data_IF_291207078855
#
_entry.id   IF_291207078855
#
_cell.length_a   1.000
_cell.length_b   1.000
_cell.length_c   1.000
_cell.angle_alpha   90.00
_cell.angle_beta   90.00
_cell.angle_gamma   90.00
#
_symmetry.space_group_name_H-M   'P 1'
#
loop_
_entity.id
_entity.type
_entity.pdbx_description
1 polymer ?
#
# COMPACT_ATOMS: atom_id res chain seq x y z
N UNK A 1 -40.28 0.56 -0.07
CA UNK A 1 -39.04 -0.21 0.13
C UNK A 1 -38.43 -0.43 -1.33
N UNK A 2 -37.50 -0.16 -1.54
CA UNK A 2 -37.16 -0.23 -2.96
C UNK A 2 -37.60 -1.71 -3.76
N UNK A 3 -37.11 -1.34 -4.99
CA UNK A 3 -38.21 -2.65 -5.96
C UNK A 3 -37.11 -3.54 -5.95
N UNK A 4 -37.72 -5.01 -6.46
CA UNK A 4 -36.53 -5.83 -6.84
C UNK A 4 -35.63 -5.46 -7.80
N UNK A 5 -35.63 -4.67 -8.64
CA UNK A 5 -35.05 -4.22 -9.66
C UNK A 5 -33.94 -3.40 -9.60
N UNK A 6 -34.21 -2.12 -8.08
CA UNK A 6 -33.71 -0.99 -7.66
C UNK A 6 -32.28 -1.82 -7.17
N UNK A 7 -32.70 -3.25 -6.35
CA UNK A 7 -31.87 -3.63 -5.54
C UNK A 7 -31.02 -4.73 -6.60
N UNK A 8 -31.33 -5.25 -7.49
CA UNK A 8 -30.30 -5.72 -8.20
C UNK A 8 -29.81 -4.36 -8.98
N UNK A 9 -29.73 -3.15 -9.68
CA UNK A 9 -28.97 -2.47 -9.81
C UNK A 9 -27.59 -2.20 -8.79
N UNK A 10 -28.39 -2.01 -7.77
CA UNK A 10 -27.63 -1.54 -6.25
C UNK A 10 -26.65 -2.38 -6.13
N UNK A 11 -26.70 -3.81 -6.49
CA UNK A 11 -26.02 -5.22 -6.45
C UNK A 11 -24.74 -4.67 -7.75
N UNK A 12 -25.06 -4.89 -9.09
CA UNK A 12 -24.50 -4.57 -10.03
C UNK A 12 -23.12 -3.25 -10.09
N UNK A 13 -23.92 -2.25 -9.77
CA UNK A 13 -23.17 -1.30 -9.53
C UNK A 13 -22.01 -0.99 -8.18
N UNK A 14 -22.72 -2.17 -6.78
CA UNK A 14 -21.73 -2.49 -6.27
C UNK A 14 -20.75 -3.22 -6.53
N UNK A 15 -20.98 -4.40 -7.16
CA UNK A 15 -20.03 -5.51 -7.71
C UNK A 15 -19.12 -4.45 -8.73
N UNK A 16 -19.29 -3.56 -9.72
CA UNK A 16 -18.50 -2.48 -10.51
C UNK A 16 -17.83 -1.76 -9.97
N UNK A 17 -18.46 -1.16 -8.74
CA UNK A 17 -17.27 -0.46 -7.81
C UNK A 17 -16.52 -0.78 -6.79
N UNK A 18 -16.95 -2.51 -6.18
CA UNK A 18 -15.66 -3.04 -5.67
C UNK A 18 -14.81 -3.85 -6.52
N UNK A 19 -14.97 -4.06 -7.84
CA UNK A 19 -14.29 -4.59 -9.07
C UNK A 19 -13.49 -3.58 -9.22
N UNK A 20 -13.33 -1.89 -9.49
CA UNK A 20 -12.63 -1.13 -9.58
C UNK A 20 -11.99 -0.52 -8.55
N UNK A 21 -12.68 -1.04 -7.03
CA UNK A 21 -11.75 -0.59 -6.06
C UNK A 21 -10.41 -1.50 -5.87
N UNK A 22 -11.19 -2.72 -6.62
CA UNK A 22 -9.35 -4.06 -6.69
C UNK A 22 -8.64 -3.47 -7.57
N UNK A 23 -9.18 -3.23 -8.64
CA UNK A 23 -8.17 -2.53 -9.78
C UNK A 23 -7.28 -1.21 -9.07
N UNK A 24 -8.05 -0.60 -8.49
CA UNK A 24 -7.60 0.50 -7.49
C UNK A 24 -6.38 0.61 -6.80
N UNK A 25 -6.76 -0.74 -6.23
CA UNK A 25 -5.29 -1.06 -5.28
C UNK A 25 -4.29 -1.43 -5.94
N UNK A 26 -4.16 -1.69 -7.33
CA UNK A 26 -3.10 -1.68 -7.83
C UNK A 26 -2.71 -0.10 -7.75
N UNK A 27 -3.06 0.85 -7.74
CA UNK A 27 -2.71 2.42 -7.98
C UNK A 27 -3.42 2.90 -6.50
N UNK A 28 -3.04 2.70 -5.22
CA UNK A 28 -3.40 2.98 -3.71
C UNK A 28 -3.61 4.94 -3.52
N UNK A 29 -4.93 5.39 -3.27
CA UNK A 29 -4.96 6.70 -2.81
C UNK A 29 -3.23 7.37 -2.96
N UNK A 30 -2.98 8.23 -3.60
CA UNK A 30 -1.70 9.09 -3.18
C UNK A 30 -0.77 8.53 -3.60
N UNK A 31 -0.75 7.34 -4.41
CA UNK A 31 0.25 7.02 -4.96
C UNK A 31 0.42 7.01 -6.40
N UNK A 32 1.49 7.37 -7.10
CA UNK A 32 1.83 8.13 -8.65
C UNK A 32 2.35 6.88 -9.36
N UNK A 33 2.14 6.79 -10.43
CA UNK A 33 2.67 6.15 -11.40
C UNK A 33 3.39 6.63 -12.47
N UNK A 34 4.50 6.33 -12.61
CA UNK A 34 5.59 6.68 -13.86
C UNK A 34 4.96 5.82 -15.07
N UNK A 35 5.42 7.28 -15.97
CA UNK A 35 4.92 7.02 -17.73
C UNK A 35 5.87 6.22 -18.74
N UNK A 36 7.32 5.94 -17.98
CA UNK A 36 8.04 5.06 -18.77
C UNK A 36 7.77 3.69 -18.28
N UNK A 37 8.05 2.60 -19.07
CA UNK A 37 7.36 1.20 -19.00
C UNK A 37 8.19 0.13 -18.44
N UNK A 38 9.36 0.65 -18.66
CA UNK A 38 9.96 -0.22 -17.07
C UNK A 38 9.90 0.49 -16.24
N UNK A 39 10.47 1.34 -15.56
CA UNK A 39 9.86 1.88 -14.35
C UNK A 39 8.08 1.63 -13.98
N UNK A 40 7.35 1.50 -14.39
CA UNK A 40 5.79 1.40 -14.19
C UNK A 40 5.60 -0.34 -14.20
N UNK A 41 6.23 -1.14 -14.63
CA UNK A 41 6.22 -2.64 -14.51
C UNK A 41 6.94 -2.46 -13.13
N UNK A 42 8.14 -1.86 -13.08
CA UNK A 42 8.96 -2.12 -11.53
C UNK A 42 7.73 -1.36 -10.59
N UNK A 43 7.09 -0.76 -10.75
CA UNK A 43 5.85 -0.22 -9.88
C UNK A 43 4.61 -1.11 -9.21
N UNK A 44 4.44 -1.36 -10.41
CA UNK A 44 3.23 -2.50 -10.43
C UNK A 44 3.84 -3.30 -9.53
N UNK A 45 5.12 -4.10 -9.66
CA UNK A 45 5.55 -5.47 -9.43
C UNK A 45 5.51 -5.18 -7.67
N UNK A 46 6.01 -3.82 -7.28
CA UNK A 46 6.18 -3.81 -6.03
C UNK A 46 4.04 -3.89 -4.97
N UNK A 47 3.77 -2.72 -6.14
CA UNK A 47 2.40 -3.03 -5.65
C UNK A 47 1.65 -3.88 -5.55
N UNK A 48 1.66 -5.39 -6.13
CA UNK A 48 1.30 -6.52 -6.06
C UNK A 48 2.31 -7.24 -4.61
N UNK A 49 3.08 -7.11 -4.55
CA UNK A 49 4.01 -7.90 -3.52
C UNK A 49 5.47 -6.52 -3.07
N UNK A 50 5.19 -5.75 -2.21
CA UNK A 50 6.26 -5.24 -2.02
C UNK A 50 7.80 -5.83 -1.18
N UNK A 51 7.36 -6.59 -0.40
CA UNK A 51 8.09 -7.97 0.32
C UNK A 51 9.19 -8.84 -0.64
N UNK A 52 8.56 -8.89 -2.20
CA UNK A 52 9.25 -9.65 -3.25
C UNK A 52 10.85 -9.25 -3.20
N UNK A 53 11.38 -7.79 -2.97
CA UNK A 53 12.76 -7.58 -2.22
C UNK A 53 12.87 -6.62 -1.34
N UNK A 54 13.97 -6.77 -1.24
CA UNK A 54 14.68 -5.55 0.43
C UNK A 54 15.01 -4.27 -0.08
N UNK A 55 15.78 -4.66 -1.39
CA UNK A 55 16.76 -3.07 -1.89
C UNK A 55 16.41 -2.97 -3.51
N UNK A 56 16.30 -1.45 -3.91
CA UNK A 56 16.22 -1.19 -5.00
C UNK A 56 17.08 -1.94 -6.23
N UNK A 57 17.94 -2.43 -5.83
CA UNK A 57 18.94 -3.44 -6.32
C UNK A 57 18.23 -4.83 -7.13
N UNK A 58 17.66 -5.19 -6.38
CA UNK A 58 16.68 -6.37 -6.28
C UNK A 58 15.77 -6.22 -7.51
N UNK A 59 14.94 -4.95 -7.21
CA UNK A 59 13.66 -4.34 -7.87
C UNK A 59 14.24 -4.31 -9.18
N UNK A 60 15.58 -3.58 -9.80
CA UNK A 60 16.14 -3.23 -10.61
C UNK A 60 16.06 -4.50 -11.35
N UNK A 61 16.99 -5.77 -10.47
CA UNK A 61 17.16 -5.99 -11.55
C UNK A 61 16.25 -6.86 -12.35
N UNK A 62 14.95 -7.12 -12.12
CA UNK A 62 14.14 -7.74 -12.47
C UNK A 62 13.56 -6.41 -13.69
N UNK A 63 13.33 -5.41 -13.63
CA UNK A 63 13.33 -4.73 -14.63
C UNK A 63 14.33 -4.34 -15.50
N UNK A 64 15.32 -5.16 -15.92
CA UNK A 64 16.57 -5.16 -16.43
C UNK A 64 17.36 -3.68 -16.68
N UNK A 65 17.06 -2.67 -15.65
CA UNK A 65 17.47 -1.55 -15.47
C UNK A 65 18.62 -1.24 -14.51
N UNK A 66 19.56 -0.67 -14.22
CA UNK A 66 20.68 -0.32 -13.31
C UNK A 66 19.80 0.44 -11.76
N UNK A 67 19.92 0.22 -11.14
CA UNK A 67 19.78 0.95 -9.44
C UNK A 67 19.80 2.40 -9.97
N UNK A 68 20.83 2.81 -10.48
CA UNK A 68 21.44 4.42 -11.09
C UNK A 68 19.94 5.08 -11.63
N UNK A 69 19.47 3.93 -12.50
CA UNK A 69 18.80 4.42 -13.88
C UNK A 69 17.58 4.41 -13.17
N UNK A 70 17.51 3.61 -11.99
CA UNK A 70 15.78 3.69 -11.70
C UNK A 70 15.73 4.77 -10.69
N UNK A 71 16.93 5.15 -9.99
CA UNK A 71 16.73 6.13 -9.25
C UNK A 71 16.23 7.72 -10.18
N UNK A 72 17.26 7.47 -10.58
CA UNK A 72 16.96 9.02 -11.21
C UNK A 72 15.81 8.83 -12.08
N UNK A 73 15.45 8.03 -12.72
CA UNK A 73 13.87 8.20 -13.41
C UNK A 73 12.64 8.60 -12.16
N UNK A 74 12.91 7.91 -11.39
CA UNK A 74 12.02 8.26 -9.84
C UNK A 74 11.91 9.22 -9.95
N UNK A 75 13.21 10.58 -9.57
CA UNK A 75 12.90 11.42 -9.17
C UNK A 75 12.72 12.41 -10.35
N UNK A 76 13.21 11.99 -11.75
CA UNK A 76 12.50 12.50 -12.67
C UNK A 76 11.21 13.09 -12.74
N UNK A 77 10.45 11.75 -12.64
CA UNK A 77 8.84 12.11 -13.02
C UNK A 77 7.89 11.83 -11.94
N UNK A 78 8.28 10.94 -10.35
CA UNK A 78 7.62 11.22 -9.64
C UNK A 78 8.06 12.09 -8.28
N UNK A 79 9.26 12.95 -8.73
CA UNK A 79 10.42 14.12 -7.24
C UNK A 79 10.90 13.00 -5.79
N UNK A 80 10.31 12.06 -6.14
CA UNK A 80 10.96 11.25 -5.28
C UNK A 80 11.79 10.06 -4.88
N UNK A 81 12.31 9.67 -3.89
CA UNK A 81 13.41 8.58 -3.88
C UNK A 81 12.31 7.27 -4.23
N UNK A 82 12.96 6.07 -4.51
CA UNK A 82 12.42 4.54 -4.58
C UNK A 82 11.81 4.63 -2.87
N UNK A 83 12.17 4.74 -2.38
CA UNK A 83 12.49 4.05 -0.93
C UNK A 83 11.17 5.16 -0.32
N UNK A 84 11.24 6.38 -0.67
CA UNK A 84 10.19 6.73 -0.16
C UNK A 84 8.11 6.62 -0.71
N UNK A 85 8.62 6.27 -2.17
CA UNK A 85 7.59 5.69 -2.95
C UNK A 85 6.93 4.43 -2.39
N UNK A 86 8.19 3.71 -2.52
CA UNK A 86 7.70 2.27 -1.66
C UNK A 86 6.85 2.35 0.07
N UNK A 87 7.49 3.19 0.46
CA UNK A 87 7.12 3.78 1.72
C UNK A 87 5.42 3.90 1.67
N UNK A 88 5.13 4.47 0.67
CA UNK A 88 3.75 4.97 0.69
C UNK A 88 3.25 3.86 0.06
N UNK A 89 3.44 2.84 -0.54
CA UNK A 89 2.99 1.80 -1.11
C UNK A 89 2.51 0.98 0.29
N UNK A 90 3.52 0.85 1.36
CA UNK A 90 3.42 -0.03 2.47
C UNK A 90 2.34 0.66 3.29
N UNK A 91 2.30 1.98 3.30
CA UNK A 91 1.31 2.60 4.11
C UNK A 91 -0.08 2.36 3.87
N UNK A 92 -0.08 2.72 2.31
CA UNK A 92 -1.71 2.57 2.00
C UNK A 92 -2.14 1.07 1.70
N UNK A 93 -1.48 0.37 1.48
CA UNK A 93 -1.40 -1.34 1.73
C UNK A 93 -1.81 -1.79 3.16
N UNK A 94 -1.61 -1.23 3.95
CA UNK A 94 -1.46 -1.18 5.86
C UNK A 94 -3.07 -0.87 6.29
N UNK A 95 -3.33 0.65 5.34
CA UNK A 95 -4.58 1.43 5.59
C UNK A 95 -5.81 0.01 4.75
N UNK A 96 -5.56 0.00 3.73
CA UNK A 96 -6.25 -0.90 3.11
C UNK A 96 -6.46 -2.15 3.98
N UNK A 97 -5.63 -2.74 4.70
CA UNK A 97 -5.82 -3.95 5.11
C UNK A 97 -6.39 -3.94 6.99
N UNK A 98 -6.08 -2.30 7.29
CA UNK A 98 -6.83 -1.97 8.41
C UNK A 98 -8.25 -2.22 8.49
N UNK A 99 -8.67 -1.23 7.14
CA UNK A 99 -9.86 -1.37 6.82
C UNK A 99 -10.89 -2.53 6.84
N UNK A 100 -10.03 -3.52 6.26
CA UNK A 100 -10.38 -5.09 6.29
C UNK A 100 -10.26 -5.97 7.81
N UNK A 101 -10.00 -5.05 9.00
CA UNK A 101 -9.81 -5.35 10.03
C UNK A 101 -9.06 -6.27 10.42
N UNK A 102 -7.83 -6.35 9.63
CA UNK A 102 -6.67 -7.14 10.06
C UNK A 102 -6.10 -6.83 11.20
N UNK A 103 -5.85 -8.07 12.20
CA UNK A 103 -5.18 -7.01 12.98
C UNK A 103 -3.57 -6.33 12.85
N UNK A 104 -3.51 -5.73 13.99
CA UNK A 104 -2.20 -4.92 13.77
C UNK A 104 -0.47 -6.29 13.33
N UNK A 105 -0.48 -6.78 14.04
CA UNK A 105 0.47 -8.01 14.17
C UNK A 105 0.76 -8.65 12.97
N UNK A 106 -0.71 -9.01 12.28
CA UNK A 106 -0.73 -9.64 10.83
C UNK A 106 -0.55 -8.89 10.01
N UNK A 107 -1.31 -7.68 10.20
CA UNK A 107 -0.46 -6.39 9.20
C UNK A 107 0.58 -6.11 9.07
N UNK A 108 1.85 -5.58 10.16
CA UNK A 108 2.83 -5.89 9.71
C UNK A 108 3.82 -6.89 9.59
N UNK A 109 3.32 -8.18 9.59
CA UNK A 109 3.62 -9.68 8.82
C UNK A 109 3.97 -9.57 7.54
N UNK A 110 2.65 -9.54 6.99
CA UNK A 110 2.01 -9.00 5.69
C UNK A 110 2.82 -8.58 4.85
N UNK A 111 3.72 -6.80 5.17
CA UNK A 111 3.99 -6.19 4.89
C UNK A 111 5.90 -5.94 5.09
N UNK A 112 5.80 -7.52 5.76
CA UNK A 112 7.39 -8.17 5.99
C UNK A 112 8.35 -6.97 7.04
N UNK A 113 7.38 -6.79 7.91
CA UNK A 113 7.94 -6.04 9.36
C UNK A 113 7.85 -6.82 10.65
N UNK A 114 8.82 -6.98 11.25
CA UNK A 114 8.31 -7.22 12.66
C UNK A 114 7.39 -5.79 13.28
N UNK A 115 6.62 -6.46 14.64
CA UNK A 115 6.13 -5.20 15.25
C UNK A 115 6.75 -3.86 15.74
N UNK A 116 8.08 -4.07 15.99
CA UNK A 116 8.46 -2.97 16.17
C UNK A 116 9.36 -2.26 15.24
N UNK A 117 9.60 -2.87 14.28
CA UNK A 117 9.97 -2.05 12.93
C UNK A 117 8.86 -1.39 12.39
N UNK A 118 7.58 -1.80 12.08
CA UNK A 118 6.27 -1.19 11.55
C UNK A 118 6.06 -0.08 12.37
N UNK A 119 5.87 -0.22 13.72
CA UNK A 119 5.87 0.86 14.31
C UNK A 119 6.76 2.08 14.38
N UNK A 120 7.56 1.80 14.25
CA UNK A 120 8.87 2.74 13.87
C UNK A 120 8.97 3.29 12.78
N UNK A 121 8.82 2.52 11.36
CA UNK A 121 8.38 2.92 10.03
C UNK A 121 7.49 4.03 9.74
N UNK A 122 6.19 3.73 10.57
CA UNK A 122 5.10 4.29 10.57
C UNK A 122 4.91 5.79 11.53
N UNK A 123 5.94 5.86 12.51
CA UNK A 123 5.98 6.78 13.65
C UNK A 123 6.76 7.48 12.66
N UNK A 124 7.95 7.24 12.04
CA UNK A 124 8.99 8.06 11.41
C UNK A 124 8.38 8.95 9.63
N UNK A 125 7.16 7.81 9.43
CA UNK A 125 6.84 8.14 7.80
C UNK A 125 5.20 9.08 8.23
N UNK A 126 4.74 9.09 8.88
CA UNK A 126 3.40 9.60 9.33
C UNK A 126 3.47 10.49 10.77
N UNK A 127 4.31 10.69 11.22
CA UNK A 127 4.27 11.08 12.87
C UNK A 127 3.47 10.77 14.06
N UNK A 128 3.09 9.46 13.74
CA UNK A 128 1.65 8.64 14.85
C UNK A 128 1.91 7.01 14.79
N UNK A 129 1.48 6.64 15.85
CA UNK A 129 1.49 5.37 16.10
C UNK A 129 0.72 5.02 15.18
N UNK A 130 1.18 3.26 14.41
CA UNK A 130 0.03 2.94 13.96
C UNK A 130 -1.42 2.10 14.06
N UNK A 131 -1.22 2.37 15.27
CA UNK A 131 -3.15 1.96 15.75
C UNK A 131 -4.08 3.08 15.92
N UNK A 132 -3.09 4.46 15.75
CA UNK A 132 -3.85 6.02 15.79
C UNK A 132 -3.87 5.97 14.28
N UNK A 133 -2.84 5.84 13.48
CA UNK A 133 -2.93 5.90 11.98
C UNK A 133 -3.71 5.40 11.45
N UNK A 134 -4.10 4.01 11.77
CA UNK A 134 -4.77 3.47 10.97
C UNK A 134 -6.53 2.80 11.38
N UNK A 135 -6.67 3.82 12.81
CA UNK A 135 -8.14 3.91 13.24
C UNK A 135 -7.96 2.95 13.87
N UNK A 136 -7.14 2.21 14.32
CA UNK A 136 -7.53 0.69 14.72
C UNK A 136 -7.71 1.01 16.46
N UNK A 137 -8.33 0.58 17.47
CA UNK A 137 -9.02 0.58 18.91
C UNK A 137 -7.38 0.38 19.18
N UNK A 138 -6.84 0.49 20.38
CA UNK A 138 -5.57 0.89 20.37
C UNK A 138 -5.53 -0.66 22.08
N UNK A 139 -4.78 -1.52 21.95
CA UNK A 139 -4.97 -2.64 22.67
C UNK A 139 -5.05 -2.13 23.85
N UNK A 140 -3.90 -1.37 24.62
CA UNK A 140 -3.84 -0.68 25.98
C UNK A 140 -5.30 -0.33 26.69
N UNK A 141 -6.17 0.60 25.82
CA UNK A 141 -7.72 0.61 26.64
C UNK A 141 -8.58 -0.31 26.73
N UNK A 142 -7.87 -1.62 26.49
CA UNK A 142 -8.73 -2.73 27.16
C UNK A 142 -8.27 -3.61 28.29
N UNK A 143 -6.90 -2.83 28.34
CA UNK A 143 -5.97 -2.95 29.97
C UNK A 143 -6.01 -3.03 31.05
N UNK A 144 -7.48 -2.27 30.91
CA UNK A 144 -7.63 -1.64 31.93
C UNK A 144 -8.84 -1.96 33.16
N UNK A 145 -9.21 -3.33 32.37
CA UNK A 145 -10.43 -3.84 33.06
C UNK A 145 -9.90 -4.45 34.31
#
# INVERSE_FOLDING_TARGET
>A
PPSPEALRRERHISALVLDELRRARAVPLGVALPRDKRLRQLCEAVLDDPTRHATLQGWAQDSGASPRTVARLFRQELGSTFTQWRQQVVLAKAVALAAARTPMGQIAAELGYNPSAFSAMVRRTVGMPPGRFLGQPQAQSLSFQ
#
